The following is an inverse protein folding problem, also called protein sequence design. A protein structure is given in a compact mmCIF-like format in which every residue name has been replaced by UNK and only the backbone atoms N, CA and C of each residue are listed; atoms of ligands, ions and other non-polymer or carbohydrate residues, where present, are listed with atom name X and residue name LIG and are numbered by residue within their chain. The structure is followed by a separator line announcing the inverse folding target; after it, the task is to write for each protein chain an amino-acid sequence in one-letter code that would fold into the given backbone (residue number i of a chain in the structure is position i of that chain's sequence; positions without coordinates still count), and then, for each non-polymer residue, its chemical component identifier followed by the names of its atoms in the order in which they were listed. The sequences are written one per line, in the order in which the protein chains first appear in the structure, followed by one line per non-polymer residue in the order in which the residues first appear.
data_IF_001887173655
#
_entry.id   IF_001887173655
#
_cell.length_a   1.000
_cell.length_b   1.000
_cell.length_c   1.000
_cell.angle_alpha   90.00
_cell.angle_beta   90.00
_cell.angle_gamma   90.00
#
_symmetry.space_group_name_H-M   'P 1'
#
loop_
_entity.id
_entity.type
_entity.pdbx_description
1 polymer ?
#
# COMPACT_ATOMS: atom_id res chain seq x y z
N UNK A 1 72.22 30.36 -90.32
CA UNK A 1 72.86 29.09 -90.60
C UNK A 1 71.27 28.14 -91.00
N UNK A 2 71.27 27.67 -91.29
CA UNK A 2 70.77 27.96 -92.80
C UNK A 2 69.59 26.99 -93.26
N UNK A 3 68.80 27.82 -94.03
CA UNK A 3 67.74 26.61 -95.39
C UNK A 3 68.48 26.46 -96.54
N UNK A 4 67.99 25.57 -98.04
CA UNK A 4 66.93 25.64 -98.37
C UNK A 4 66.17 23.71 -98.65
N UNK A 5 65.77 23.46 -99.75
CA UNK A 5 64.98 22.19 -100.55
C UNK A 5 64.61 21.26 -100.57
N UNK A 6 63.86 20.73 -100.37
CA UNK A 6 61.97 20.89 -101.27
C UNK A 6 62.69 20.00 -102.55
N UNK A 7 61.39 20.12 -103.40
CA UNK A 7 61.23 19.19 -105.01
C UNK A 7 61.27 18.00 -105.16
N UNK A 8 60.86 17.58 -106.46
CA UNK A 8 61.00 16.44 -107.05
C UNK A 8 59.79 15.02 -106.49
N UNK A 9 58.53 15.50 -106.77
CA UNK A 9 57.19 14.52 -106.96
C UNK A 9 56.87 13.58 -108.29
N UNK A 10 55.87 13.02 -108.05
CA UNK A 10 55.09 12.50 -109.23
C UNK A 10 55.14 11.05 -109.97
N UNK A 11 55.67 10.98 -110.28
CA UNK A 11 55.85 9.95 -111.45
C UNK A 11 55.40 8.67 -111.07
N UNK A 12 54.39 8.22 -112.52
CA UNK A 12 53.58 6.53 -112.19
C UNK A 12 52.60 6.08 -111.47
N UNK A 13 51.75 7.43 -110.95
CA UNK A 13 50.17 7.14 -111.54
C UNK A 13 50.31 6.81 -113.09
N UNK A 14 49.02 5.93 -113.47
CA UNK A 14 48.40 5.91 -114.77
C UNK A 14 47.58 4.61 -115.28
N UNK A 15 48.60 3.59 -115.43
CA UNK A 15 48.02 2.55 -116.51
C UNK A 15 46.79 1.40 -116.02
N UNK A 16 46.59 0.86 -115.26
CA UNK A 16 45.55 0.12 -115.38
C UNK A 16 44.11 0.31 -115.10
N UNK A 17 43.69 1.45 -116.45
CA UNK A 17 42.12 1.99 -115.90
C UNK A 17 41.08 1.37 -116.41
N UNK A 18 41.71 0.43 -117.26
CA UNK A 18 41.35 0.03 -118.59
C UNK A 18 40.09 -0.76 -118.73
N UNK A 19 39.39 -2.00 -117.98
CA UNK A 19 38.79 -2.94 -118.62
C UNK A 19 37.42 -3.56 -117.80
N UNK A 20 36.87 -2.42 -116.93
CA UNK A 20 35.38 -2.78 -116.20
C UNK A 20 34.40 -2.24 -116.45
N UNK A 21 34.48 -1.57 -117.67
CA UNK A 21 33.23 -1.58 -118.26
C UNK A 21 32.63 -3.19 -119.11
N UNK A 22 31.19 -2.90 -118.88
CA UNK A 22 29.89 -2.60 -119.82
C UNK A 22 28.65 -3.16 -119.06
N UNK A 23 28.38 -2.12 -118.23
CA UNK A 23 26.93 -2.69 -118.12
C UNK A 23 26.19 -1.22 -117.49
N UNK A 24 24.67 -0.81 -117.81
CA UNK A 24 24.29 0.27 -118.17
C UNK A 24 22.77 -0.31 -116.80
N UNK A 25 22.06 -0.86 -115.64
CA UNK A 25 23.30 -1.72 -115.56
C UNK A 25 24.75 -1.61 -114.32
N UNK A 26 24.88 -0.74 -114.18
CA UNK A 26 26.10 -0.37 -112.94
C UNK A 26 25.74 1.05 -112.50
N UNK A 27 26.28 2.27 -113.51
CA UNK A 27 25.49 3.41 -112.86
C UNK A 27 23.97 3.76 -112.23
N UNK A 28 23.30 2.99 -112.78
CA UNK A 28 21.74 3.13 -111.99
C UNK A 28 21.46 2.46 -111.21
N UNK A 29 22.43 1.27 -110.76
CA UNK A 29 22.66 0.04 -109.20
C UNK A 29 23.94 1.21 -108.44
N UNK A 30 24.47 2.01 -108.82
CA UNK A 30 25.30 2.87 -108.39
C UNK A 30 24.90 3.85 -107.68
N UNK A 31 23.56 4.64 -108.71
CA UNK A 31 22.49 5.76 -108.11
C UNK A 31 21.65 5.09 -107.34
N UNK A 32 21.26 4.01 -106.94
CA UNK A 32 20.18 3.63 -106.06
C UNK A 32 21.29 3.25 -105.05
N UNK A 33 22.45 2.56 -104.88
CA UNK A 33 22.98 2.24 -103.88
C UNK A 33 23.86 4.05 -102.80
N UNK A 34 24.32 4.63 -103.99
CA UNK A 34 24.45 5.60 -103.67
C UNK A 34 23.39 6.60 -102.64
N UNK A 35 21.88 6.50 -102.78
CA UNK A 35 21.23 7.37 -102.31
C UNK A 35 20.67 6.16 -101.33
N UNK A 36 21.00 5.37 -101.19
CA UNK A 36 20.88 4.18 -99.82
C UNK A 36 21.62 4.45 -99.35
N UNK A 37 22.81 4.23 -100.18
CA UNK A 37 24.23 4.96 -98.97
C UNK A 37 23.99 6.20 -98.00
N UNK A 38 23.72 7.19 -98.92
CA UNK A 38 23.40 8.78 -98.71
C UNK A 38 22.36 8.98 -97.42
N UNK A 39 20.72 7.79 -97.71
CA UNK A 39 20.19 7.87 -96.89
C UNK A 39 20.45 6.70 -95.55
N UNK A 40 21.05 6.19 -95.47
CA UNK A 40 22.01 5.23 -94.67
C UNK A 40 23.00 5.90 -93.72
N UNK A 41 23.65 6.53 -94.37
CA UNK A 41 24.70 7.68 -94.00
C UNK A 41 23.79 9.07 -92.90
N UNK A 42 23.15 9.34 -93.57
CA UNK A 42 22.21 10.25 -92.76
C UNK A 42 21.50 9.84 -91.20
N UNK A 43 21.06 8.75 -91.44
CA UNK A 43 20.36 7.97 -90.07
C UNK A 43 21.57 7.70 -88.98
N UNK A 44 23.04 6.97 -89.44
CA UNK A 44 23.80 6.81 -88.68
C UNK A 44 24.53 7.96 -88.27
N UNK A 45 24.43 9.26 -88.58
CA UNK A 45 24.96 10.72 -88.19
C UNK A 45 23.75 11.24 -86.95
N UNK A 46 22.43 10.91 -87.32
CA UNK A 46 21.09 10.91 -86.59
C UNK A 46 21.20 10.24 -85.44
N UNK A 47 21.50 9.09 -85.65
CA UNK A 47 21.42 7.70 -84.62
C UNK A 47 22.89 7.86 -83.67
N UNK A 48 23.64 8.63 -84.02
CA UNK A 48 24.83 8.69 -83.38
C UNK A 48 25.23 10.06 -82.86
N UNK A 49 24.12 11.09 -83.53
CA UNK A 49 23.88 12.28 -82.19
C UNK A 49 23.16 11.80 -81.39
N UNK A 50 21.94 11.14 -81.57
CA UNK A 50 21.30 10.63 -80.30
C UNK A 50 21.94 9.99 -78.92
N UNK A 51 22.80 9.05 -79.66
CA UNK A 51 23.51 8.40 -78.80
C UNK A 51 24.78 8.89 -77.99
N UNK A 52 25.07 10.16 -78.44
CA UNK A 52 26.29 11.32 -77.83
C UNK A 52 25.36 11.72 -76.98
N UNK A 53 24.09 11.43 -77.49
CA UNK A 53 22.85 13.25 -76.29
C UNK A 53 22.53 12.17 -75.14
N UNK A 54 22.03 10.99 -75.26
CA UNK A 54 21.95 9.70 -74.19
C UNK A 54 23.30 9.63 -73.53
N UNK A 55 24.50 9.49 -73.86
CA UNK A 55 25.38 9.10 -73.35
C UNK A 55 25.95 10.45 -72.40
N UNK A 56 25.92 11.91 -73.14
CA UNK A 56 25.62 12.93 -72.10
C UNK A 56 24.85 12.67 -70.46
N UNK A 57 23.60 12.84 -70.65
CA UNK A 57 22.43 12.81 -69.90
C UNK A 57 23.08 11.31 -68.89
N UNK A 58 23.01 10.45 -69.30
CA UNK A 58 23.44 9.20 -68.72
C UNK A 58 24.98 9.15 -67.93
N UNK A 59 25.78 10.19 -68.27
CA UNK A 59 27.07 10.75 -67.16
C UNK A 59 26.20 11.85 -65.95
N UNK A 60 25.37 12.64 -66.93
CA UNK A 60 25.13 13.68 -65.86
C UNK A 60 24.21 12.82 -64.87
N UNK A 61 23.40 11.65 -64.99
CA UNK A 61 22.81 11.32 -64.09
C UNK A 61 23.49 10.42 -63.26
N UNK A 62 24.52 9.71 -63.09
CA UNK A 62 25.78 8.86 -62.89
C UNK A 62 26.16 9.73 -61.50
N UNK A 63 26.82 10.76 -62.09
CA UNK A 63 27.25 12.21 -61.41
C UNK A 63 26.13 12.70 -60.64
N UNK A 64 25.16 12.84 -60.30
CA UNK A 64 23.60 12.80 -59.48
C UNK A 64 23.78 11.87 -58.53
N UNK A 65 23.32 10.78 -59.04
CA UNK A 65 23.64 9.69 -58.24
C UNK A 65 24.25 9.36 -57.26
N UNK A 66 25.44 9.54 -57.89
CA UNK A 66 27.05 9.45 -56.82
C UNK A 66 26.84 10.63 -55.46
N UNK A 67 26.62 11.85 -56.08
CA UNK A 67 26.34 13.12 -55.25
C UNK A 67 25.06 12.88 -54.38
N UNK A 68 23.89 11.94 -54.22
CA UNK A 68 22.75 11.93 -53.53
C UNK A 68 23.62 10.21 -52.70
N UNK A 69 24.38 9.38 -53.43
CA UNK A 69 25.07 8.67 -52.46
C UNK A 69 25.96 9.21 -51.24
N UNK A 70 26.51 10.38 -51.73
CA UNK A 70 27.37 11.10 -50.79
C UNK A 70 26.76 12.13 -49.65
N UNK A 71 25.60 12.31 -50.31
CA UNK A 71 24.33 12.96 -49.40
C UNK A 71 23.86 12.53 -48.63
N UNK A 72 23.10 11.59 -48.78
CA UNK A 72 22.98 10.09 -47.80
C UNK A 72 23.81 9.29 -46.96
N UNK A 73 24.94 9.41 -47.60
CA UNK A 73 26.05 8.54 -46.33
C UNK A 73 26.34 9.53 -45.08
N UNK A 74 26.26 10.90 -45.60
CA UNK A 74 27.34 12.02 -44.66
C UNK A 74 25.48 12.45 -43.89
N UNK A 75 24.33 12.14 -44.55
CA UNK A 75 23.28 12.38 -43.09
C UNK A 75 23.07 10.94 -42.48
N UNK A 76 23.77 9.85 -42.77
CA UNK A 76 23.58 8.40 -42.07
C UNK A 76 24.53 8.73 -40.90
N UNK A 77 25.37 9.25 -41.36
CA UNK A 77 26.87 9.29 -40.15
C UNK A 77 26.26 10.25 -39.45
N UNK A 78 25.55 11.59 -39.21
CA UNK A 78 25.43 12.37 -38.50
C UNK A 78 24.13 11.67 -37.39
N UNK A 79 23.31 11.11 -38.17
CA UNK A 79 22.08 10.69 -37.58
C UNK A 79 22.42 9.69 -36.42
N UNK A 80 23.63 8.73 -36.81
CA UNK A 80 24.10 8.01 -35.92
C UNK A 80 24.69 8.00 -34.84
N UNK A 81 25.39 9.51 -34.95
CA UNK A 81 26.36 9.79 -33.99
C UNK A 81 26.11 10.29 -32.68
N UNK A 82 25.10 10.81 -32.91
CA UNK A 82 24.46 12.06 -31.88
C UNK A 82 23.05 11.70 -31.21
N UNK A 83 22.27 10.96 -32.13
CA UNK A 83 21.01 10.48 -31.31
C UNK A 83 21.15 9.78 -30.46
N UNK A 84 22.10 8.55 -30.58
CA UNK A 84 22.45 7.41 -29.50
C UNK A 84 22.80 7.86 -28.55
N UNK A 85 23.62 8.66 -28.26
CA UNK A 85 24.56 9.63 -27.43
C UNK A 85 23.31 10.43 -26.31
N UNK A 86 22.70 11.38 -27.54
CA UNK A 86 21.79 12.20 -26.41
C UNK A 86 20.23 10.68 -25.61
N UNK A 87 20.27 9.79 -26.35
CA UNK A 87 19.40 8.83 -25.74
C UNK A 87 19.65 8.20 -24.63
N UNK A 88 21.14 7.77 -24.76
CA UNK A 88 21.93 7.30 -23.59
C UNK A 88 22.06 8.20 -22.33
N UNK A 89 22.40 9.39 -22.64
CA UNK A 89 22.17 10.79 -21.32
C UNK A 89 21.05 10.86 -20.82
N UNK A 90 19.64 10.86 -21.59
CA UNK A 90 18.15 10.73 -20.94
C UNK A 90 17.69 9.65 -20.33
N UNK A 91 18.30 8.25 -20.96
CA UNK A 91 18.03 7.52 -19.61
C UNK A 91 18.65 7.21 -18.72
N UNK A 92 20.14 7.81 -19.01
CA UNK A 92 20.94 8.14 -17.57
C UNK A 92 20.31 8.87 -16.80
N UNK A 93 19.70 9.86 -16.91
CA UNK A 93 19.38 11.00 -16.07
C UNK A 93 17.89 10.52 -15.57
N UNK A 94 17.45 10.00 -16.55
CA UNK A 94 15.68 8.56 -16.53
C UNK A 94 16.03 7.91 -14.89
N UNK A 95 16.95 7.05 -14.77
CA UNK A 95 17.27 6.38 -14.38
C UNK A 95 17.72 7.44 -12.68
N UNK A 96 18.68 8.11 -12.78
CA UNK A 96 18.74 9.32 -11.81
C UNK A 96 17.62 9.95 -11.06
N UNK A 97 16.80 10.24 -11.51
CA UNK A 97 15.30 10.93 -11.37
C UNK A 97 14.42 9.76 -10.84
N UNK A 98 14.40 8.65 -11.21
CA UNK A 98 13.42 7.30 -11.03
C UNK A 98 14.26 6.90 -9.47
N UNK A 99 15.59 7.06 -9.60
CA UNK A 99 16.27 6.79 -8.27
C UNK A 99 15.97 7.55 -6.72
N UNK A 100 15.87 9.10 -7.73
CA UNK A 100 15.74 10.27 -6.80
C UNK A 100 13.94 10.14 -6.23
N UNK A 101 12.95 9.56 -6.90
CA UNK A 101 11.98 9.25 -6.74
C UNK A 101 11.48 8.19 -5.56
N UNK A 102 11.97 7.04 -6.13
CA UNK A 102 12.12 6.17 -4.72
C UNK A 102 12.88 6.54 -3.70
N UNK A 103 14.01 7.48 -3.73
CA UNK A 103 14.59 6.89 -2.12
C UNK A 103 13.62 8.95 -1.61
N UNK A 104 13.05 9.60 -2.10
CA UNK A 104 11.80 10.41 -1.69
C UNK A 104 10.75 9.75 -1.27
N UNK A 105 9.98 9.09 -2.08
CA UNK A 105 9.19 8.13 -1.68
C UNK A 105 9.47 7.43 -0.36
N UNK A 106 10.44 6.84 -0.27
CA UNK A 106 11.00 6.13 0.97
C UNK A 106 11.02 7.27 2.45
N UNK A 107 11.91 8.34 2.05
CA UNK A 107 11.77 9.49 2.86
C UNK A 107 10.65 9.49 3.00
N UNK A 108 9.20 10.04 2.49
CA UNK A 108 7.88 10.44 2.35
C UNK A 108 7.17 9.23 3.85
N UNK A 109 7.17 8.09 2.96
CA UNK A 109 6.65 7.19 4.21
C UNK A 109 8.05 6.97 5.37
N UNK A 110 8.46 7.29 5.44
CA UNK A 110 9.23 7.08 6.90
C UNK A 110 8.97 7.65 7.57
N UNK A 111 8.93 9.75 7.00
CA UNK A 111 8.16 10.65 7.25
C UNK A 111 6.79 10.67 8.19
N UNK A 112 5.89 10.00 7.42
CA UNK A 112 4.65 9.47 7.66
C UNK A 112 4.24 8.98 8.50
N UNK A 113 5.62 7.68 8.58
CA UNK A 113 5.31 6.80 9.97
C UNK A 113 5.61 7.21 11.00
N UNK A 114 6.86 8.45 11.06
CA UNK A 114 7.26 8.85 12.09
C UNK A 114 6.16 10.09 12.63
N UNK A 115 5.67 10.64 11.69
CA UNK A 115 4.43 11.93 12.09
C UNK A 115 3.45 10.71 12.53
N UNK A 116 2.69 9.55 12.11
CA UNK A 116 1.91 8.89 12.61
C UNK A 116 2.50 8.37 14.13
N UNK A 117 3.27 7.72 13.92
CA UNK A 117 4.06 7.76 15.77
C UNK A 117 3.89 8.89 16.31
N UNK A 118 3.88 9.93 15.90
CA UNK A 118 4.11 11.18 16.98
C UNK A 118 2.86 11.69 16.87
N UNK A 119 1.85 11.83 16.05
CA UNK A 119 0.47 11.90 16.14
C UNK A 119 -0.28 11.23 17.82
N UNK A 120 -0.26 9.46 17.04
CA UNK A 120 -0.45 8.39 18.08
C UNK A 120 -0.31 8.52 19.86
N UNK A 121 1.03 9.38 19.29
CA UNK A 121 1.84 9.50 20.75
C UNK A 121 1.42 10.64 21.40
N UNK A 122 0.89 12.53 20.80
CA UNK A 122 0.48 13.32 21.45
C UNK A 122 -1.04 13.22 21.12
N UNK A 123 -1.79 13.07 20.54
CA UNK A 123 -3.27 13.23 19.42
C UNK A 123 -4.40 12.29 20.66
N UNK A 124 -3.74 10.66 20.75
CA UNK A 124 -4.60 9.90 21.25
C UNK A 124 -4.31 9.78 22.62
N UNK A 125 -3.62 11.10 23.31
CA UNK A 125 -3.91 11.48 24.95
C UNK A 125 -5.57 11.52 25.30
N UNK A 126 -5.93 12.40 24.37
CA UNK A 126 -6.96 13.43 24.45
C UNK A 126 -8.25 12.90 23.21
N UNK A 127 -7.70 12.44 22.25
CA UNK A 127 -8.40 12.44 20.72
C UNK A 127 -8.39 10.82 20.14
N UNK A 128 -9.59 9.87 21.14
CA UNK A 128 -9.99 8.41 20.27
C UNK A 128 -10.28 8.13 18.88
N UNK A 129 -10.85 9.82 18.27
CA UNK A 129 -11.36 9.73 16.92
C UNK A 129 -9.74 9.25 15.74
N UNK A 130 -8.83 9.56 16.13
CA UNK A 130 -7.71 9.21 15.05
C UNK A 130 -6.83 7.82 15.83
N UNK A 131 -7.80 6.61 15.72
CA UNK A 131 -7.73 5.19 15.66
C UNK A 131 -7.15 4.84 14.50
N UNK A 132 -5.94 4.04 14.37
CA UNK A 132 -5.85 3.23 13.00
C UNK A 132 -6.97 2.23 12.69
N UNK A 133 -7.36 2.16 11.58
CA UNK A 133 -8.45 1.10 11.13
C UNK A 133 -7.66 0.03 11.13
N UNK A 134 -6.66 -0.64 11.47
CA UNK A 134 -6.19 -1.92 11.09
C UNK A 134 -6.23 -1.62 12.39
N UNK A 135 -6.10 -1.57 13.36
CA UNK A 135 -5.89 -1.67 14.77
C UNK A 135 -7.25 -2.41 14.70
N UNK A 136 -6.89 -3.88 15.32
CA UNK A 136 -8.08 -4.88 16.18
C UNK A 136 -8.65 -4.57 17.15
N UNK A 137 -8.49 -3.89 18.06
CA UNK A 137 -8.75 -3.51 19.38
C UNK A 137 -8.71 -2.24 19.51
N UNK A 138 -9.11 -1.48 18.70
CA UNK A 138 -9.30 -0.18 18.36
C UNK A 138 -10.88 -0.31 19.13
N UNK A 139 -11.29 0.76 20.15
CA UNK A 139 -12.21 1.05 20.75
C UNK A 139 -13.79 0.73 20.01
N UNK A 140 -13.68 0.89 19.06
CA UNK A 140 -14.73 0.77 18.23
C UNK A 140 -15.55 -0.62 17.57
N UNK A 141 -14.12 -1.40 16.98
CA UNK A 141 -14.06 -2.71 16.93
C UNK A 141 -14.44 -3.79 17.90
N UNK A 142 -13.81 -3.29 19.15
CA UNK A 142 -14.13 -3.53 20.47
C UNK A 142 -15.83 -3.54 20.33
N UNK A 143 -16.13 -2.41 20.44
CA UNK A 143 -17.53 -2.09 20.98
C UNK A 143 -18.71 -3.05 19.66
N UNK A 144 -17.91 -3.20 18.13
CA UNK A 144 -18.62 -3.85 17.24
C UNK A 144 -18.78 -5.67 17.55
N UNK A 145 -17.26 -5.86 18.46
CA UNK A 145 -17.41 -7.47 18.90
C UNK A 145 -18.01 -7.66 19.72
N UNK A 146 -18.26 -6.83 20.99
CA UNK A 146 -19.00 -6.89 22.24
C UNK A 146 -20.69 -7.07 22.01
N UNK A 147 -21.00 -6.20 20.90
CA UNK A 147 -22.49 -6.19 20.30
C UNK A 147 -22.75 -7.49 19.59
N UNK A 148 -21.58 -7.84 18.70
CA UNK A 148 -21.52 -9.35 18.25
C UNK A 148 -21.77 -9.98 19.05
N UNK A 149 -21.20 -10.14 20.44
CA UNK A 149 -21.08 -10.84 21.74
C UNK A 149 -22.68 -11.33 22.48
N UNK A 150 -23.85 -10.25 22.06
CA UNK A 150 -24.93 -10.32 22.37
C UNK A 150 -25.63 -11.12 21.56
N UNK A 151 -25.61 -10.76 20.61
CA UNK A 151 -26.33 -11.70 19.42
C UNK A 151 -25.96 -13.14 19.01
N UNK A 152 -24.87 -14.00 19.09
CA UNK A 152 -24.15 -14.58 19.51
C UNK A 152 -24.13 -15.54 20.86
N UNK A 153 -22.84 -15.20 21.48
CA UNK A 153 -22.82 -16.04 22.68
C UNK A 153 -23.92 -15.80 23.91
N UNK A 154 -24.55 -14.44 24.17
CA UNK A 154 -25.29 -14.93 24.82
C UNK A 154 -26.38 -15.07 24.84
N UNK A 155 -27.27 -14.98 22.93
CA UNK A 155 -28.32 -16.05 22.51
C UNK A 155 -28.06 -17.11 23.04
N UNK A 156 -26.89 -18.11 22.80
CA UNK A 156 -26.93 -19.22 23.13
C UNK A 156 -26.54 -19.33 24.76
N UNK A 157 -26.17 -18.78 25.21
CA UNK A 157 -26.09 -19.00 26.74
C UNK A 157 -27.55 -18.76 27.16
N UNK A 158 -28.06 -18.11 26.90
CA UNK A 158 -29.68 -17.82 27.35
C UNK A 158 -30.55 -18.82 27.01
N UNK A 159 -30.52 -19.38 25.78
CA UNK A 159 -31.54 -20.61 24.91
C UNK A 159 -30.87 -21.50 25.72
N UNK A 160 -29.99 -21.91 26.30
CA UNK A 160 -29.68 -23.36 27.16
C UNK A 160 -29.66 -23.54 28.34
N UNK A 161 -29.47 -21.88 29.01
CA UNK A 161 -30.13 -21.51 30.87
C UNK A 161 -31.46 -21.72 30.81
N UNK A 162 -32.50 -20.84 30.20
CA UNK A 162 -33.88 -20.73 29.90
C UNK A 162 -34.64 -21.74 30.04
N UNK A 163 -33.95 -23.41 29.20
CA UNK A 163 -34.40 -24.45 29.02
C UNK A 163 -34.47 -25.47 29.97
N UNK A 164 -33.19 -25.07 30.92
CA UNK A 164 -33.46 -25.62 31.90
C UNK A 164 -33.65 -25.47 33.45
N UNK A 165 -33.96 -23.93 33.23
CA UNK A 165 -34.80 -23.56 34.64
C UNK A 165 -36.17 -22.85 34.66
N UNK A 166 -36.36 -22.87 33.27
CA UNK A 166 -37.73 -22.84 33.19
C UNK A 166 -38.14 -21.18 33.08
N UNK A 167 -37.28 -20.16 33.25
CA UNK A 167 -37.54 -18.28 33.66
C UNK A 167 -36.53 -17.56 32.55
N UNK A 168 -37.12 -17.12 31.76
CA UNK A 168 -36.86 -15.68 30.99
C UNK A 168 -36.06 -15.05 32.25
N UNK A 169 -36.75 -13.98 32.72
CA UNK A 169 -36.34 -12.85 34.06
C UNK A 169 -34.93 -13.57 34.84
N UNK A 170 -34.89 -14.28 35.41
CA UNK A 170 -33.75 -14.58 36.32
C UNK A 170 -32.61 -15.56 35.42
N UNK A 171 -32.91 -15.70 33.89
CA UNK A 171 -31.65 -15.93 33.45
C UNK A 171 -30.95 -14.62 32.67
N UNK A 172 -31.68 -14.04 32.67
CA UNK A 172 -31.70 -12.25 31.52
C UNK A 172 -31.05 -11.69 32.65
N UNK A 173 -30.94 -11.92 34.26
CA UNK A 173 -30.82 -11.13 35.08
C UNK A 173 -29.20 -11.67 35.35
N UNK A 174 -29.18 -12.99 35.52
CA UNK A 174 -27.84 -14.02 35.66
C UNK A 174 -26.90 -13.38 34.60
N UNK A 175 -27.19 -13.52 33.14
CA UNK A 175 -26.44 -13.29 31.67
C UNK A 175 -25.94 -11.36 32.34
N UNK A 176 -26.86 -10.37 32.73
CA UNK A 176 -26.45 -9.49 32.79
C UNK A 176 -25.52 -9.03 33.68
N UNK A 177 -25.54 -9.43 34.93
CA UNK A 177 -25.11 -9.76 36.26
C UNK A 177 -23.61 -10.33 35.98
N UNK A 178 -23.34 -11.02 34.95
CA UNK A 178 -21.63 -11.78 34.22
C UNK A 178 -21.11 -10.87 33.93
N UNK A 179 -21.50 -9.63 33.29
CA UNK A 179 -21.07 -8.35 32.34
C UNK A 179 -20.94 -7.28 33.75
N UNK A 180 -21.87 -6.95 34.44
CA UNK A 180 -21.34 -6.42 35.79
C UNK A 180 -19.97 -6.70 36.74
N UNK A 181 -20.01 -8.41 37.38
CA UNK A 181 -19.24 -8.20 37.93
C UNK A 181 -17.79 -8.79 36.78
N UNK A 182 -17.98 -8.97 35.46
CA UNK A 182 -16.41 -8.87 34.51
C UNK A 182 -16.13 -7.18 34.41
N UNK A 183 -17.13 -5.96 34.25
CA UNK A 183 -16.59 -4.90 34.00
C UNK A 183 -15.75 -4.10 35.43
N UNK A 184 -16.75 -4.75 36.63
CA UNK A 184 -15.75 -3.72 37.89
C UNK A 184 -14.34 -4.92 37.86
N UNK A 185 -14.55 -6.16 38.08
CA UNK A 185 -13.50 -6.89 37.91
C UNK A 185 -12.10 -6.55 36.75
N UNK A 186 -12.42 -6.22 35.20
CA UNK A 186 -11.27 -5.85 34.50
C UNK A 186 -10.95 -4.28 35.12
N UNK A 187 -12.12 -3.45 35.63
CA UNK A 187 -11.66 -2.31 35.86
C UNK A 187 -10.95 -2.29 36.96
N UNK A 188 -10.61 -3.19 37.73
CA UNK A 188 -9.79 -3.03 39.28
C UNK A 188 -8.66 -3.98 39.20
N UNK A 189 -8.86 -4.97 38.21
CA UNK A 189 -7.38 -6.10 37.07
C UNK A 189 -6.43 -4.81 36.68
N UNK A 190 -7.29 -4.19 35.71
CA UNK A 190 -6.87 -2.51 35.08
C UNK A 190 -5.86 -1.90 36.00
N UNK A 191 -6.08 -1.12 36.91
CA UNK A 191 -5.69 -0.55 37.67
C UNK A 191 -4.77 -0.92 38.50
N UNK A 192 -5.21 -2.25 39.08
CA UNK A 192 -4.21 -3.18 40.60
C UNK A 192 -2.56 -3.11 39.54
N UNK A 193 -3.03 -3.57 38.04
CA UNK A 193 -1.82 -4.50 37.11
C UNK A 193 -0.57 -3.05 37.30
N UNK A 194 -1.39 -1.72 36.73
CA UNK A 194 -0.88 -0.68 37.10
C UNK A 194 0.21 -0.03 38.08
N UNK A 195 -0.61 -0.15 39.20
CA UNK A 195 -0.29 -0.25 40.34
C UNK A 195 1.57 -0.88 40.53
N UNK A 196 1.08 -2.29 40.60
CA UNK A 196 1.62 -3.08 40.60
C UNK A 196 3.54 -3.12 39.64
N UNK A 197 3.13 -3.27 38.92
CA UNK A 197 4.44 -3.07 37.30
C UNK A 197 4.93 -1.68 37.81
N UNK A 198 3.99 -0.27 38.36
CA UNK A 198 4.76 0.81 38.72
C UNK A 198 5.45 0.78 40.17
N UNK A 199 5.63 0.09 41.12
CA UNK A 199 6.16 -0.35 41.97
C UNK A 199 6.94 -1.63 41.87
N UNK A 200 6.98 -2.42 41.07
CA UNK A 200 8.11 -3.30 40.47
C UNK A 200 9.30 -2.59 39.66
N UNK A 201 8.86 -2.04 38.97
CA UNK A 201 9.61 -1.13 38.19
C UNK A 201 10.57 -0.11 39.03
N UNK A 202 9.85 0.51 39.91
CA UNK A 202 10.84 1.66 40.95
C UNK A 202 11.70 1.00 41.86
N UNK A 203 10.98 -0.48 42.61
CA UNK A 203 11.97 -1.29 44.10
C UNK A 203 12.89 -1.53 42.62
N UNK A 204 13.10 -2.37 41.53
CA UNK A 204 14.23 -2.75 40.90
C UNK A 204 15.14 -1.66 40.38
N UNK A 205 14.69 -0.26 40.18
CA UNK A 205 15.33 0.56 39.60
C UNK A 205 16.12 1.44 41.14
N UNK A 206 15.88 1.10 41.84
CA UNK A 206 16.24 1.53 43.55
C UNK A 206 17.78 0.53 43.76
N UNK A 207 16.64 -0.61 44.09
CA UNK A 207 17.88 -1.63 44.28
C UNK A 207 17.66 -2.79 43.18
N UNK A 208 18.86 -2.58 42.20
CA UNK A 208 18.92 -2.85 41.18
C UNK A 208 19.63 -4.57 41.25
N UNK A 209 19.12 -5.71 41.31
CA UNK A 209 19.15 -7.03 41.81
C UNK A 209 20.04 -7.81 40.86
N UNK A 210 21.39 -6.82 40.65
CA UNK A 210 22.58 -7.77 39.66
C UNK A 210 22.96 -9.34 40.03
N UNK A 211 22.95 -10.41 39.15
CA UNK A 211 23.44 -11.66 39.60
C UNK A 211 24.88 -11.79 39.26
N UNK A 212 25.72 -10.98 40.09
CA UNK A 212 26.93 -10.86 39.95
C UNK A 212 28.26 -11.28 40.48
N UNK A 213 28.83 -12.70 39.62
CA UNK A 213 29.79 -12.94 39.66
C UNK A 213 31.06 -11.86 40.22
N UNK A 214 31.64 -12.02 41.46
CA UNK A 214 33.16 -10.89 41.39
C UNK A 214 33.39 -9.86 41.14
N UNK A 215 32.69 -9.48 41.97
CA UNK A 215 32.95 -7.36 42.57
C UNK A 215 31.94 -7.14 43.87
N UNK A 216 33.35 -7.12 44.80
CA UNK A 216 32.96 -6.37 45.44
C UNK A 216 33.28 -4.77 45.08
N UNK A 217 32.26 -4.24 45.83
CA UNK A 217 32.57 -2.99 45.51
C UNK A 217 31.22 -1.71 46.71
N UNK A 218 30.96 -1.06 47.29
CA UNK A 218 30.51 -0.15 48.40
C UNK A 218 29.56 0.82 47.20
N UNK A 219 28.03 0.75 48.05
CA UNK A 219 27.38 1.51 47.49
C UNK A 219 26.01 1.42 49.43
N UNK A 220 26.26 2.34 50.23
CA UNK A 220 25.55 2.24 51.20
C UNK A 220 23.90 3.06 50.89
N UNK A 221 23.08 2.35 51.47
CA UNK A 221 21.77 2.40 51.11
C UNK A 221 21.31 3.91 51.15
N UNK A 222 21.11 4.33 49.98
CA UNK A 222 19.97 5.66 49.20
C UNK A 222 18.66 5.18 49.94
N UNK A 223 18.03 5.78 51.28
CA UNK A 223 16.68 5.56 51.61
C UNK A 223 16.18 6.39 51.21
N UNK A 224 14.71 5.70 50.94
CA UNK A 224 13.65 6.84 50.95
C UNK A 224 13.11 7.55 49.85
N UNK A 225 14.27 7.73 48.52
CA UNK A 225 13.49 8.71 47.79
C UNK A 225 12.20 8.54 47.23
N UNK A 226 11.44 8.79 47.91
CA UNK A 226 9.76 7.97 46.41
C UNK A 226 9.69 9.02 45.67
N UNK A 227 9.04 8.52 44.01
CA UNK A 227 8.90 9.15 42.94
C UNK A 227 8.35 10.75 43.30
N UNK A 228 8.95 11.82 42.69
CA UNK A 228 8.23 13.09 42.18
C UNK A 228 6.77 12.93 41.41
N UNK A 229 6.34 14.10 41.56
CA UNK A 229 5.15 13.76 41.31
C UNK A 229 4.70 13.74 39.22
N UNK A 230 5.79 14.09 38.78
CA UNK A 230 5.64 14.29 37.52
C UNK A 230 6.73 12.72 37.10
N UNK A 231 7.57 12.21 37.47
CA UNK A 231 8.29 10.83 37.41
C UNK A 231 6.62 9.86 37.87
N UNK A 232 6.15 9.75 38.44
CA UNK A 232 4.70 9.28 38.78
C UNK A 232 3.58 9.26 37.84
N UNK A 233 3.44 10.50 37.23
CA UNK A 233 2.46 10.38 35.75
C UNK A 233 3.04 9.86 34.89
N UNK A 234 4.36 10.16 34.85
CA UNK A 234 5.55 9.47 33.32
C UNK A 234 5.51 7.87 33.63
N UNK A 235 5.55 7.19 34.80
CA UNK A 235 5.74 5.84 35.12
C UNK A 235 4.67 5.29 34.68
N UNK A 236 3.18 5.82 35.21
CA UNK A 236 1.57 5.73 34.53
C UNK A 236 1.41 5.63 32.97
N UNK A 237 2.07 6.60 32.34
CA UNK A 237 1.56 6.61 31.26
C UNK A 237 3.02 5.56 30.26
N UNK A 238 3.38 5.32 31.05
CA UNK A 238 4.61 4.25 30.25
C UNK A 238 3.88 2.84 30.64
N UNK A 239 3.58 2.29 31.82
CA UNK A 239 2.96 1.49 32.14
C UNK A 239 1.40 1.36 31.27
N UNK A 240 0.49 2.69 31.69
CA UNK A 240 -0.29 1.96 30.86
C UNK A 240 -0.07 1.52 29.60
N UNK A 241 0.70 2.40 28.74
CA UNK A 241 1.40 2.00 27.26
C UNK A 241 1.87 0.27 26.81
N UNK A 242 2.13 0.08 28.08
CA UNK A 242 2.47 -1.33 28.59
C UNK A 242 1.68 -2.35 28.01
N UNK A 243 0.70 -1.79 29.44
CA UNK A 243 -0.36 -2.83 29.24
C UNK A 243 -1.23 -3.40 28.58
N UNK A 244 -1.72 -2.05 27.56
CA UNK A 244 -2.36 -2.05 26.49
C UNK A 244 -1.27 -2.74 25.06
N UNK A 245 -0.87 -2.77 25.30
CA UNK A 245 0.31 -3.48 24.27
C UNK A 245 0.42 -5.17 24.47
N UNK A 246 0.42 -5.62 25.73
CA UNK A 246 0.49 -6.49 26.20
C UNK A 246 -0.75 -7.41 26.68
N UNK A 247 -1.86 -6.39 26.53
CA UNK A 247 -3.50 -6.63 27.11
C UNK A 247 -4.02 -8.44 26.76
N UNK A 248 -3.44 -8.63 25.75
CA UNK A 248 -3.88 -10.01 25.18
C UNK A 248 -3.69 -11.39 26.20
N UNK A 249 -2.21 -10.88 26.20
CA UNK A 249 -1.49 -11.82 27.03
C UNK A 249 -2.00 -12.37 28.83
N UNK A 250 -2.48 -10.89 29.35
CA UNK A 250 -3.47 -11.14 30.33
C UNK A 250 -4.59 -11.80 30.51
N UNK A 251 -5.54 -11.87 28.93
CA UNK A 251 -6.52 -12.91 29.05
C UNK A 251 -6.95 -13.98 29.57
N UNK A 252 -6.29 -15.23 29.37
CA UNK A 252 -6.55 -16.72 29.97
C UNK A 252 -6.28 -16.29 31.44
N UNK A 253 -5.19 -15.83 31.86
CA UNK A 253 -4.83 -15.67 33.29
C UNK A 253 -6.47 -14.99 33.63
N UNK A 254 -6.22 -13.83 33.01
CA UNK A 254 -7.79 -13.29 33.98
C UNK A 254 -8.93 -13.68 34.06
N UNK A 255 -9.65 -14.98 32.85
CA UNK A 255 -10.42 -15.11 32.56
C UNK A 255 -10.66 -16.31 33.70
N UNK A 256 -9.18 -16.97 33.79
CA UNK A 256 -9.11 -18.27 35.12
C UNK A 256 -9.22 -17.52 36.25
N UNK A 257 -8.79 -16.28 36.75
CA UNK A 257 -9.05 -16.08 38.05
C UNK A 257 -10.36 -15.41 38.01
N UNK A 258 -11.31 -14.55 37.37
CA UNK A 258 -12.74 -14.80 37.07
C UNK A 258 -13.78 -15.72 37.62
N UNK A 259 -13.05 -16.97 37.07
CA UNK A 259 -13.85 -18.04 36.86
C UNK A 259 -14.07 -18.49 38.66
N UNK A 260 -12.78 -18.54 39.40
CA UNK A 260 -12.41 -19.10 40.71
C UNK A 260 -13.43 -17.84 41.39
N UNK A 261 -13.09 -16.43 41.58
CA UNK A 261 -14.13 -15.45 42.51
C UNK A 261 -14.97 -15.36 41.81
N UNK A 262 -15.59 -14.83 40.95
CA UNK A 262 -16.70 -14.46 40.11
C UNK A 262 -18.03 -15.23 39.95
N UNK A 263 -17.49 -16.13 38.94
CA UNK A 263 -18.21 -17.51 38.55
C UNK A 263 -18.84 -18.87 39.33
N UNK A 264 -17.56 -18.83 40.76
CA UNK A 264 -17.86 -19.81 41.41
C UNK A 264 -18.61 -18.74 42.62
N UNK A 265 -18.54 -17.92 42.69
CA UNK A 265 -20.10 -17.20 43.38
C UNK A 265 -21.67 -17.20 42.69
N UNK A 266 -21.54 -17.33 41.66
CA UNK A 266 -23.08 -17.05 40.70
C UNK A 266 -23.17 -17.88 40.92
N UNK A 267 -22.67 -18.93 40.31
CA UNK A 267 -22.95 -20.21 40.50
C UNK A 267 -23.77 -21.38 41.33
N UNK A 268 -23.31 -20.46 42.35
CA UNK A 268 -24.24 -21.02 43.79
C UNK A 268 -25.54 -20.19 44.23
N UNK A 269 -25.48 -19.26 43.79
CA UNK A 269 -26.90 -17.85 43.99
C UNK A 269 -27.84 -18.66 43.22
N UNK A 270 -27.09 -18.45 41.54
CA UNK A 270 -28.39 -19.13 41.05
C UNK A 270 -28.59 -20.49 40.47
N UNK A 271 -27.58 -21.37 41.63
CA UNK A 271 -28.08 -22.51 41.14
C UNK A 271 -27.39 -23.33 40.13
N UNK A 272 -26.41 -22.89 39.35
CA UNK A 272 -26.23 -23.02 37.91
C UNK A 272 -25.24 -24.80 38.09
N UNK A 273 -26.20 -25.12 36.89
CA UNK A 273 -25.29 -26.59 36.31
C UNK A 273 -24.15 -25.90 35.55
N UNK A 274 -22.80 -26.69 35.15
CA UNK A 274 -21.97 -26.30 34.13
C UNK A 274 -22.81 -26.27 32.75
N UNK A 275 -22.24 -25.26 31.75
CA UNK A 275 -23.11 -25.36 30.86
C UNK A 275 -22.14 -25.03 29.84
N UNK A 276 -21.37 -25.46 28.65
CA UNK A 276 -20.54 -24.66 28.24
C UNK A 276 -20.35 -23.73 26.97
N UNK A 277 -22.00 -23.30 27.05
CA UNK A 277 -22.31 -22.18 26.30
C UNK A 277 -21.99 -20.51 27.55
N UNK A 278 -21.92 -20.99 28.55
CA UNK A 278 -22.20 -20.16 29.86
C UNK A 278 -20.48 -19.53 29.97
N UNK A 279 -19.82 -20.76 29.61
CA UNK A 279 -18.26 -20.85 30.00
C UNK A 279 -17.90 -20.31 28.59
N UNK A 280 -18.52 -20.46 27.37
CA UNK A 280 -17.64 -19.20 26.57
C UNK A 280 -18.33 -18.36 26.59
N UNK A 281 -19.52 -17.90 26.61
CA UNK A 281 -19.97 -16.14 27.20
C UNK A 281 -18.98 -15.58 28.51
N UNK A 282 -19.02 -16.69 29.19
CA UNK A 282 -18.08 -15.58 30.28
C UNK A 282 -16.45 -15.38 30.11
N UNK A 283 -15.38 -16.37 29.09
CA UNK A 283 -14.61 -15.81 28.14
C UNK A 283 -14.59 -15.07 27.33
N UNK A 284 -15.40 -14.85 26.36
CA UNK A 284 -15.61 -14.07 25.80
C UNK A 284 -16.01 -12.56 26.45
N UNK A 285 -16.39 -12.48 27.71
CA UNK A 285 -17.10 -10.91 28.08
C UNK A 285 -15.81 -10.70 28.40
N UNK A 286 -15.35 -11.15 29.52
CA UNK A 286 -13.79 -11.46 30.40
C UNK A 286 -12.81 -10.92 28.87
N UNK A 287 -12.80 -11.20 27.81
CA UNK A 287 -11.81 -10.92 26.70
C UNK A 287 -11.83 -9.32 26.76
N UNK A 288 -13.19 -9.14 26.21
CA UNK A 288 -13.73 -8.14 25.50
C UNK A 288 -14.10 -6.97 26.34
N UNK A 289 -13.99 -7.29 27.67
CA UNK A 289 -14.15 -6.17 28.52
C UNK A 289 -12.81 -5.55 29.30
N UNK A 290 -12.55 -6.74 29.34
CA UNK A 290 -10.39 -6.52 29.55
C UNK A 290 -10.10 -5.65 28.61
N UNK A 291 -9.79 -5.86 27.24
CA UNK A 291 -9.82 -5.40 26.31
C UNK A 291 -10.13 -3.47 25.81
N UNK A 292 -11.46 -3.33 26.89
CA UNK A 292 -11.87 -2.45 27.14
C UNK A 292 -11.32 -1.42 27.56
N UNK A 293 -10.96 -1.93 28.77
CA UNK A 293 -10.67 -1.34 30.05
C UNK A 293 -8.97 -0.76 29.64
N UNK A 294 -8.16 -1.60 29.78
CA UNK A 294 -6.84 -1.25 28.54
C UNK A 294 -6.76 0.16 27.79
N UNK A 295 -8.20 0.36 27.06
CA UNK A 295 -7.62 1.47 26.39
C UNK A 295 -7.57 2.97 27.51
N UNK A 296 -7.49 4.50 26.68
CA UNK A 296 -6.52 5.38 27.48
C UNK A 296 -7.24 6.04 26.80
N UNK A 297 -8.24 7.30 26.82
CA UNK A 297 -8.71 6.73 27.79
C UNK A 297 -9.89 5.28 27.92
N UNK A 298 -9.95 4.66 29.10
CA UNK A 298 -11.39 3.58 28.98
C UNK A 298 -12.34 3.85 27.91
N UNK A 299 -12.80 2.57 27.37
CA UNK A 299 -14.04 2.14 27.09
C UNK A 299 -15.55 2.07 28.01
N UNK A 300 -16.73 3.05 28.04
CA UNK A 300 -17.49 2.95 29.19
C UNK A 300 -18.46 2.50 28.87
N UNK A 301 -19.36 1.04 29.91
CA UNK A 301 -20.58 0.39 29.63
C UNK A 301 -21.72 1.04 30.27
N UNK A 302 -22.73 1.60 30.19
CA UNK A 302 -23.64 2.52 30.65
C UNK A 302 -24.82 1.36 30.77
N UNK A 303 -25.47 0.90 31.93
CA UNK A 303 -26.87 0.19 31.77
C UNK A 303 -27.98 0.93 32.03
N UNK A 304 -29.35 0.50 31.51
CA UNK A 304 -30.46 1.57 31.77
C UNK A 304 -31.44 1.88 32.81
N UNK A 305 -30.98 2.65 33.93
CA UNK A 305 -31.55 2.91 34.98
C UNK A 305 -32.75 2.73 35.18
N UNK A 306 -33.21 1.64 36.15
CA UNK A 306 -34.84 1.00 36.05
C UNK A 306 -35.94 2.29 36.79
N UNK A 307 -37.21 2.25 36.23
CA UNK A 307 -38.10 2.92 36.34
C UNK A 307 -37.92 4.66 35.46
N UNK A 308 -36.75 5.01 35.03
CA UNK A 308 -36.12 6.00 34.22
C UNK A 308 -36.79 5.97 33.00
N UNK A 309 -37.41 7.82 32.35
CA UNK A 309 -37.56 7.15 31.02
C UNK A 309 -36.85 6.92 29.62
N UNK A 310 -37.72 5.93 29.06
CA UNK A 310 -36.96 5.51 28.13
C UNK A 310 -36.28 5.90 26.98
N UNK A 311 -34.74 6.03 27.04
CA UNK A 311 -34.03 7.03 26.30
C UNK A 311 -33.74 6.14 24.69
N UNK A 312 -34.40 6.73 23.62
CA UNK A 312 -34.46 5.83 22.04
C UNK A 312 -33.11 5.64 22.02
N UNK A 313 -31.80 6.84 21.74
CA UNK A 313 -30.82 7.23 21.50
C UNK A 313 -29.76 6.56 22.07
N UNK A 314 -29.69 6.37 22.99
CA UNK A 314 -29.06 5.35 23.87
C UNK A 314 -29.34 3.37 23.92
N UNK A 315 -30.73 3.63 23.81
CA UNK A 315 -31.23 1.77 23.94
C UNK A 315 -32.02 1.87 22.57
N UNK A 316 -32.25 0.43 22.63
CA UNK A 316 -32.86 -0.15 21.54
C UNK A 316 -34.04 -0.76 22.34
N UNK A 317 -35.53 -1.38 22.26
CA UNK A 317 -36.23 -2.23 23.29
C UNK A 317 -35.39 -3.78 23.23
N UNK A 318 -35.98 -4.44 24.08
CA UNK A 318 -35.74 -6.29 23.90
C UNK A 318 -36.76 -6.75 23.27
N UNK A 319 -37.90 -6.69 23.82
CA UNK A 319 -39.56 -7.26 23.39
C UNK A 319 -40.59 -6.67 23.78
N UNK A 320 -41.00 -5.88 24.84
CA UNK A 320 -41.88 -4.98 24.96
C UNK A 320 -41.35 -3.36 25.17
N UNK A 321 -42.22 -2.50 24.84
CA UNK A 321 -42.20 -1.34 24.48
C UNK A 321 -43.01 -0.38 25.61
N UNK A 322 -42.46 0.85 25.90
CA UNK A 322 -42.79 1.42 27.41
C UNK A 322 -42.58 3.02 27.25
N UNK A 323 -42.89 3.80 28.37
CA UNK A 323 -42.25 5.36 28.41
C UNK A 323 -41.15 5.11 29.47
N UNK A 324 -40.94 4.03 29.75
CA UNK A 324 -40.17 3.46 30.83
C UNK A 324 -39.22 2.47 30.76
N UNK A 325 -38.23 2.05 31.59
CA UNK A 325 -37.53 1.31 31.99
C UNK A 325 -37.86 0.31 32.71
N UNK A 326 -38.38 -0.77 31.83
CA UNK A 326 -38.04 -1.84 33.14
C UNK A 326 -37.54 -3.00 33.66
N UNK A 327 -36.35 -3.15 32.55
CA UNK A 327 -34.58 -3.87 32.89
C UNK A 327 -34.23 -3.57 31.66
N UNK A 328 -32.56 -3.34 32.46
CA UNK A 328 -31.86 -3.52 31.38
C UNK A 328 -31.60 -4.95 31.08
N UNK A 329 -31.01 -4.94 29.63
CA UNK A 329 -30.34 -6.51 29.30
C UNK A 329 -29.02 -6.32 29.04
N UNK A 330 -28.79 -5.18 28.45
CA UNK A 330 -27.59 -5.07 27.70
C UNK A 330 -27.23 -3.57 27.76
N UNK A 331 -25.74 -3.16 28.40
CA UNK A 331 -25.27 -1.83 28.46
C UNK A 331 -25.20 -1.29 27.04
N UNK A 332 -25.23 -0.20 27.22
CA UNK A 332 -24.75 0.85 26.01
C UNK A 332 -23.60 1.36 26.04
N UNK A 333 -22.48 0.97 25.27
CA UNK A 333 -21.16 1.19 24.70
C UNK A 333 -20.87 2.66 24.36
N UNK A 334 -19.90 3.56 24.97
CA UNK A 334 -19.18 5.03 25.01
C UNK A 334 -17.88 4.78 24.65
N UNK A 335 -17.58 5.45 23.87
CA UNK A 335 -16.39 5.50 23.47
C UNK A 335 -15.18 6.12 24.69
N UNK A 336 -15.77 7.27 25.68
CA UNK A 336 -15.02 7.14 27.03
C UNK A 336 -16.04 7.47 27.76
N UNK A 337 -15.82 7.34 29.22
CA UNK A 337 -16.61 8.32 30.03
C UNK A 337 -17.79 9.37 30.22
N UNK A 338 -17.03 10.33 28.87
CA UNK A 338 -17.92 11.43 28.40
C UNK A 338 -17.95 11.66 26.94
N UNK A 339 -17.62 10.68 25.97
CA UNK A 339 -17.23 10.03 24.62
C UNK A 339 -18.80 10.18 24.15
N UNK A 340 -18.69 10.13 22.87
CA UNK A 340 -20.07 9.65 22.04
C UNK A 340 -20.00 8.34 22.35
N UNK A 341 -21.48 7.95 21.80
CA UNK A 341 -22.50 6.54 21.96
C UNK A 341 -21.25 5.87 20.61
N UNK A 342 -20.70 4.38 20.83
CA UNK A 342 -20.44 3.79 19.79
C UNK A 342 -21.01 2.31 19.57
N UNK A 343 -22.09 2.00 20.74
CA UNK A 343 -23.33 0.85 20.27
C UNK A 343 -24.20 1.15 21.02
N UNK A 344 -25.55 0.76 21.10
CA UNK A 344 -26.69 1.12 22.18
C UNK A 344 -26.75 -0.28 22.85
N UNK A 345 -26.95 0.24 23.41
CA UNK A 345 -27.70 -0.90 24.79
C UNK A 345 -29.04 -1.25 24.66
N UNK A 346 -29.68 -2.34 25.46
CA UNK A 346 -30.52 -2.83 25.26
C UNK A 346 -31.66 -3.12 26.52
N UNK A 347 -32.98 -2.68 26.55
CA UNK A 347 -33.75 -2.39 27.98
C UNK A 347 -35.09 -3.20 27.15
N UNK A 348 -35.62 -3.41 28.39
CA UNK A 348 -37.29 -3.65 28.22
C UNK A 348 -38.17 -2.36 28.58
N UNK A 349 -39.12 -2.28 28.00
CA UNK A 349 -39.79 -1.26 28.06
C UNK A 349 -41.18 -1.40 28.91
N UNK A 350 -41.46 -0.13 30.02
CA UNK A 350 -42.60 -0.72 30.22
C UNK A 350 -43.67 0.82 30.62
N UNK A 351 -44.97 0.56 31.16
CA UNK A 351 -45.95 1.94 30.64
C UNK A 351 -45.46 2.82 32.09
#
# INVERSE_FOLDING_TARGET
MTEPEMNADLTFVLEFFKNVEEKETIPNLKAKANEAKRRLTRSLDSDRKVISEFHGENNMLKNEIKTLKEKLAKRDAGNTSEAPRFNTKLQEEKQELEKKLTSEREKVDELVKRLSAMASSKLCEDNPNIADLSDAFRPTRLAEQFREMYDNEWTDAFTVIEKSNGKEEETIELLATVIKEADKFCSDACGQQIEIMICWAVDEMKNPKFKRNSYKDPCAASQGAELDQNQSKTARRMMKELQKKLAVVSVQPLAEIFEKLCMTSLAKQYKLNKVQQLDAYVLKAVTLIWLMKVQTPPVEMRWAEINSHFDKSTFTFYTKQGTKVGRSIWPAVFLTANGPLISKGIAQGKE
#
